data_IF_702394425097
#
_entry.id   IF_702394425097
#
_cell.length_a   1.000
_cell.length_b   1.000
_cell.length_c   1.000
_cell.angle_alpha   90.00
_cell.angle_beta   90.00
_cell.angle_gamma   90.00
#
_symmetry.space_group_name_H-M   'P 1'
#
loop_
_entity.id
_entity.type
_entity.pdbx_description
1 polymer ?
#
# COMPACT_ATOMS: atom_id res chain seq x y z
N UNK A 1 -57.35 -102.60 118.05
CA UNK A 1 -56.46 -101.38 117.36
C UNK A 1 -55.67 -102.04 116.18
N UNK A 2 -55.36 -103.00 116.71
CA UNK A 2 -54.55 -103.60 115.40
C UNK A 2 -55.22 -103.86 114.01
N UNK A 3 -57.02 -104.67 114.10
CA UNK A 3 -57.48 -104.99 112.57
C UNK A 3 -57.71 -103.54 112.23
N UNK A 4 -58.38 -102.41 112.63
CA UNK A 4 -59.02 -101.34 111.98
C UNK A 4 -57.65 -100.67 111.66
N UNK A 5 -56.60 -100.05 112.25
CA UNK A 5 -54.91 -99.73 111.72
C UNK A 5 -54.62 -100.93 110.25
N UNK A 6 -54.92 -102.44 110.00
CA UNK A 6 -54.66 -102.93 109.11
C UNK A 6 -55.59 -102.44 107.98
N UNK A 7 -56.83 -102.72 108.31
CA UNK A 7 -57.88 -102.36 107.36
C UNK A 7 -58.43 -100.73 106.70
N UNK A 8 -57.57 -99.73 107.53
CA UNK A 8 -57.30 -98.65 106.90
C UNK A 8 -56.17 -98.75 105.81
N UNK A 9 -55.10 -99.62 106.05
CA UNK A 9 -54.09 -99.38 105.08
C UNK A 9 -54.54 -100.30 103.87
N UNK A 10 -55.07 -101.74 103.97
CA UNK A 10 -55.47 -101.72 102.78
C UNK A 10 -56.78 -101.30 102.21
N UNK A 11 -57.33 -100.49 102.39
CA UNK A 11 -58.61 -99.92 101.85
C UNK A 11 -57.16 -98.60 101.17
N UNK A 12 -56.14 -98.26 102.22
CA UNK A 12 -55.00 -97.17 101.41
C UNK A 12 -54.69 -97.65 100.28
N UNK A 13 -54.08 -98.74 100.68
CA UNK A 13 -53.38 -99.23 99.62
C UNK A 13 -54.56 -99.63 98.01
N UNK A 14 -55.55 -100.12 98.59
CA UNK A 14 -56.30 -100.28 97.22
C UNK A 14 -56.81 -98.82 96.28
N UNK A 15 -56.88 -98.05 97.35
CA UNK A 15 -56.90 -96.28 96.71
C UNK A 15 -55.44 -96.63 95.63
N UNK A 16 -54.88 -96.10 96.17
CA UNK A 16 -53.31 -95.66 95.43
C UNK A 16 -53.42 -97.07 94.09
N UNK A 17 -53.96 -98.35 93.98
CA UNK A 17 -53.80 -99.04 93.54
C UNK A 17 -54.87 -98.56 92.05
N UNK A 18 -56.03 -98.23 92.31
CA UNK A 18 -57.29 -97.96 91.68
C UNK A 18 -56.84 -96.42 90.88
N UNK A 19 -56.01 -95.72 91.77
CA UNK A 19 -55.39 -94.25 91.17
C UNK A 19 -54.36 -94.56 89.96
N UNK A 20 -53.94 -95.33 90.65
CA UNK A 20 -52.55 -96.25 89.42
C UNK A 20 -52.93 -96.47 88.27
N UNK A 21 -53.51 -97.53 88.34
CA UNK A 21 -54.66 -98.62 87.36
C UNK A 21 -54.89 -96.98 86.46
N UNK A 22 -56.02 -95.78 87.02
CA UNK A 22 -56.42 -94.94 86.60
C UNK A 22 -55.61 -94.42 85.66
N UNK A 23 -54.33 -93.75 86.36
CA UNK A 23 -53.17 -92.86 85.30
C UNK A 23 -52.67 -93.80 84.68
N UNK A 24 -52.26 -95.15 84.97
CA UNK A 24 -51.57 -95.43 83.34
C UNK A 24 -52.74 -95.99 82.30
N UNK A 25 -54.18 -96.33 82.65
CA UNK A 25 -54.89 -95.79 81.21
C UNK A 25 -54.66 -94.56 80.81
N UNK A 26 -55.15 -93.74 81.49
CA UNK A 26 -54.80 -92.21 81.05
C UNK A 26 -53.79 -91.65 80.35
N UNK A 27 -52.61 -92.29 80.79
CA UNK A 27 -51.24 -92.19 79.96
C UNK A 27 -51.24 -93.00 78.84
N UNK A 28 -51.83 -93.73 78.58
CA UNK A 28 -52.33 -94.78 77.38
C UNK A 28 -52.90 -94.14 76.67
N UNK A 29 -53.71 -93.25 76.90
CA UNK A 29 -54.84 -92.69 76.19
C UNK A 29 -54.00 -91.29 75.48
N UNK A 30 -53.52 -90.39 76.41
CA UNK A 30 -53.05 -89.48 75.89
C UNK A 30 -51.74 -89.70 75.10
N UNK A 31 -50.78 -90.89 75.39
CA UNK A 31 -49.61 -91.22 74.28
C UNK A 31 -50.42 -91.52 73.24
N UNK A 32 -51.48 -92.44 72.86
CA UNK A 32 -52.64 -92.70 72.09
C UNK A 32 -52.69 -91.56 70.82
N UNK A 33 -53.54 -90.35 71.70
CA UNK A 33 -53.48 -89.31 70.84
C UNK A 33 -52.42 -88.36 70.48
N UNK A 34 -51.40 -88.19 71.19
CA UNK A 34 -49.97 -87.75 71.02
C UNK A 34 -49.36 -88.18 69.66
N UNK A 35 -49.37 -89.72 69.27
CA UNK A 35 -49.21 -90.37 68.48
C UNK A 35 -49.90 -90.01 66.87
N UNK A 36 -51.26 -90.28 67.59
CA UNK A 36 -52.25 -90.13 66.21
C UNK A 36 -51.89 -88.23 65.75
N UNK A 37 -51.76 -87.12 66.75
CA UNK A 37 -51.61 -85.95 66.17
C UNK A 37 -50.17 -85.96 65.69
N UNK A 38 -49.18 -86.80 66.13
CA UNK A 38 -47.70 -86.19 65.26
C UNK A 38 -47.74 -86.86 63.98
N UNK A 39 -48.90 -88.01 63.91
CA UNK A 39 -48.94 -88.75 62.52
C UNK A 39 -50.18 -87.69 61.26
N UNK A 40 -51.33 -86.95 61.87
CA UNK A 40 -52.16 -86.01 61.43
C UNK A 40 -50.77 -85.09 61.24
N UNK A 41 -50.05 -84.58 61.76
CA UNK A 41 -49.44 -83.57 61.28
C UNK A 41 -48.31 -83.79 59.78
N UNK A 42 -47.66 -84.96 59.89
CA UNK A 42 -47.28 -84.94 58.80
C UNK A 42 -47.29 -85.80 57.93
N UNK A 43 -48.93 -85.99 57.46
CA UNK A 43 -49.62 -85.94 56.45
C UNK A 43 -50.12 -84.97 56.56
N UNK A 44 -50.53 -83.66 57.17
CA UNK A 44 -50.76 -82.49 56.66
C UNK A 44 -49.74 -81.75 55.90
N UNK A 45 -48.38 -82.24 56.45
CA UNK A 45 -47.17 -81.31 55.86
C UNK A 45 -46.56 -81.86 54.51
N UNK A 46 -47.35 -83.34 54.25
CA UNK A 46 -47.07 -84.11 53.08
C UNK A 46 -47.76 -83.08 52.18
N UNK A 47 -49.11 -83.30 52.39
CA UNK A 47 -50.27 -82.84 51.71
C UNK A 47 -49.49 -81.13 51.33
N UNK A 48 -49.22 -80.72 52.06
CA UNK A 48 -49.02 -79.17 51.87
C UNK A 48 -47.85 -79.18 50.84
N UNK A 49 -46.68 -79.93 51.10
CA UNK A 49 -45.39 -79.85 50.08
C UNK A 49 -45.71 -80.34 48.83
N UNK A 50 -46.39 -81.20 48.82
CA UNK A 50 -47.27 -81.97 47.65
C UNK A 50 -48.05 -80.78 46.36
N UNK A 51 -48.78 -80.40 47.35
CA UNK A 51 -49.72 -78.77 46.96
C UNK A 51 -48.97 -77.57 46.06
N UNK A 52 -47.57 -77.73 47.27
CA UNK A 52 -46.91 -76.28 46.64
C UNK A 52 -45.84 -76.92 45.19
N UNK A 53 -45.22 -78.07 45.65
CA UNK A 53 -44.50 -78.36 44.44
C UNK A 53 -45.02 -78.83 42.97
N UNK A 54 -46.54 -79.19 43.07
CA UNK A 54 -47.36 -79.29 41.84
C UNK A 54 -47.59 -77.56 41.67
N UNK A 55 -47.86 -76.93 42.28
CA UNK A 55 -48.40 -75.23 42.30
C UNK A 55 -47.00 -74.83 41.21
N UNK A 56 -45.94 -74.86 42.03
CA UNK A 56 -44.87 -73.75 41.67
C UNK A 56 -43.79 -74.93 40.19
N UNK A 57 -44.40 -76.05 39.41
CA UNK A 57 -44.14 -76.54 38.38
C UNK A 57 -42.87 -76.60 38.22
N UNK A 58 -41.62 -76.34 37.20
CA UNK A 58 -40.83 -76.37 36.86
C UNK A 58 -40.09 -75.26 38.04
N UNK A 59 -40.41 -74.08 38.28
CA UNK A 59 -39.86 -73.12 38.95
C UNK A 59 -39.54 -73.93 40.68
N UNK A 60 -38.44 -74.70 40.14
CA UNK A 60 -37.59 -75.55 41.78
C UNK A 60 -37.18 -74.19 42.74
N UNK A 61 -36.60 -73.35 42.44
CA UNK A 61 -36.15 -72.22 43.74
C UNK A 61 -37.21 -71.52 44.33
N UNK A 62 -38.70 -71.32 43.53
CA UNK A 62 -39.80 -71.04 44.17
C UNK A 62 -40.33 -72.17 45.03
N UNK A 63 -39.89 -73.30 44.59
CA UNK A 63 -40.90 -74.56 45.00
C UNK A 63 -40.00 -75.10 46.39
N UNK A 64 -38.69 -74.58 46.42
CA UNK A 64 -37.78 -75.20 47.82
C UNK A 64 -37.99 -73.93 48.35
N UNK A 65 -38.53 -72.60 47.99
CA UNK A 65 -38.52 -71.36 49.16
C UNK A 65 -39.86 -71.76 49.63
N UNK A 66 -40.63 -72.41 49.46
CA UNK A 66 -42.14 -72.71 50.31
C UNK A 66 -42.02 -73.91 50.21
N UNK A 67 -40.80 -74.70 50.58
CA UNK A 67 -41.49 -76.33 51.09
C UNK A 67 -41.41 -76.31 52.68
N UNK A 68 -41.72 -75.49 53.31
CA UNK A 68 -41.63 -75.68 54.79
C UNK A 68 -43.03 -74.46 55.57
N UNK A 69 -43.49 -73.52 54.33
CA UNK A 69 -45.30 -73.10 54.43
C UNK A 69 -46.01 -74.23 54.72
N UNK A 70 -46.83 -73.72 54.88
CA UNK A 70 -48.60 -74.15 54.89
C UNK A 70 -48.80 -74.48 53.49
N UNK A 71 -49.67 -74.32 52.78
CA UNK A 71 -50.33 -73.96 51.76
C UNK A 71 -50.83 -72.65 51.58
N UNK A 72 -51.55 -72.15 52.67
CA UNK A 72 -51.83 -70.84 52.47
C UNK A 72 -50.57 -69.82 52.49
N UNK A 73 -49.63 -69.60 53.56
CA UNK A 73 -48.60 -68.77 53.50
C UNK A 73 -47.92 -68.99 51.49
N UNK A 74 -47.81 -70.12 51.35
CA UNK A 74 -47.52 -70.20 49.89
C UNK A 74 -47.82 -69.67 48.79
N UNK A 75 -49.36 -69.42 49.10
CA UNK A 75 -50.35 -69.02 48.55
C UNK A 75 -50.08 -67.31 48.23
N UNK A 76 -49.85 -66.90 49.68
CA UNK A 76 -49.96 -65.82 50.09
C UNK A 76 -48.89 -64.93 48.86
N UNK A 77 -47.68 -65.64 49.90
CA UNK A 77 -46.22 -65.29 48.91
C UNK A 77 -46.40 -65.00 47.62
N UNK A 78 -46.65 -66.33 47.11
CA UNK A 78 -46.69 -66.38 45.23
C UNK A 78 -47.24 -64.91 44.40
N UNK A 79 -48.72 -64.42 45.19
CA UNK A 79 -49.37 -63.69 44.64
C UNK A 79 -48.62 -62.47 44.60
N UNK A 80 -48.04 -61.97 45.67
CA UNK A 80 -46.98 -60.85 46.44
C UNK A 80 -45.67 -61.24 44.74
N UNK A 81 -45.01 -62.13 44.67
CA UNK A 81 -43.89 -62.13 43.84
C UNK A 81 -44.70 -61.88 42.35
N UNK A 82 -46.33 -62.49 42.22
CA UNK A 82 -46.39 -62.20 40.83
C UNK A 82 -47.02 -61.18 40.81
N UNK A 83 -47.29 -60.33 41.92
CA UNK A 83 -47.74 -58.32 41.58
C UNK A 83 -46.49 -57.74 41.60
N UNK A 84 -45.31 -58.32 42.44
CA UNK A 84 -44.47 -57.29 42.28
C UNK A 84 -43.55 -57.51 40.90
N UNK A 85 -43.82 -58.71 40.33
CA UNK A 85 -43.41 -58.89 38.76
C UNK A 85 -43.63 -58.41 38.15
N UNK A 86 -45.57 -57.89 37.71
CA UNK A 86 -46.53 -57.52 37.11
C UNK A 86 -46.11 -55.93 37.26
N UNK A 87 -45.86 -55.36 38.12
CA UNK A 87 -45.42 -53.90 38.76
C UNK A 87 -44.39 -53.35 38.26
N UNK A 88 -43.33 -54.61 38.15
CA UNK A 88 -42.09 -54.35 37.64
C UNK A 88 -42.29 -54.05 36.03
N UNK A 89 -42.79 -55.02 35.43
CA UNK A 89 -43.02 -55.34 33.60
C UNK A 89 -43.88 -54.30 33.66
N UNK A 90 -44.63 -53.20 34.15
CA UNK A 90 -45.30 -52.19 33.95
C UNK A 90 -44.46 -51.16 34.56
N UNK A 91 -43.79 -50.67 35.09
CA UNK A 91 -43.04 -49.94 35.23
C UNK A 91 -42.13 -49.73 33.78
N UNK A 92 -41.13 -51.07 33.75
CA UNK A 92 -40.33 -51.03 32.35
C UNK A 92 -41.58 -50.74 30.94
N UNK A 93 -42.45 -51.49 30.72
CA UNK A 93 -43.42 -50.76 29.89
C UNK A 93 -43.46 -49.16 29.54
N UNK A 94 -43.87 -48.84 30.54
CA UNK A 94 -43.98 -47.39 30.29
C UNK A 94 -42.12 -46.46 30.65
N UNK A 95 -41.51 -47.03 30.50
CA UNK A 95 -40.24 -46.36 30.42
C UNK A 95 -39.82 -47.13 28.78
N UNK A 96 -39.86 -48.12 28.61
CA UNK A 96 -40.19 -48.10 26.75
C UNK A 96 -41.08 -47.40 26.29
N UNK A 97 -42.06 -46.78 26.49
CA UNK A 97 -42.72 -45.78 25.76
C UNK A 97 -42.29 -44.63 25.86
N UNK A 98 -42.01 -43.98 26.70
CA UNK A 98 -40.99 -42.85 27.19
C UNK A 98 -39.82 -42.18 26.64
N UNK A 99 -38.88 -44.37 26.24
CA UNK A 99 -37.68 -43.49 25.52
C UNK A 99 -38.24 -43.28 24.07
N UNK A 100 -39.75 -44.64 23.62
CA UNK A 100 -39.76 -44.06 22.39
C UNK A 100 -40.16 -42.99 21.81
N UNK A 101 -40.85 -42.31 22.68
CA UNK A 101 -41.29 -40.90 22.33
C UNK A 101 -39.86 -39.92 22.17
N UNK A 102 -39.42 -39.85 23.28
CA UNK A 102 -38.08 -39.20 23.25
C UNK A 102 -37.09 -39.43 21.49
N UNK A 103 -37.06 -40.63 21.43
CA UNK A 103 -36.45 -41.14 20.13
C UNK A 103 -37.10 -40.56 18.88
N UNK A 104 -38.62 -40.23 19.02
CA UNK A 104 -38.89 -39.86 17.88
C UNK A 104 -39.18 -38.50 17.74
N UNK A 105 -39.21 -37.98 18.32
CA UNK A 105 -39.01 -36.28 19.07
C UNK A 105 -37.75 -36.28 17.84
N UNK A 106 -36.63 -36.77 18.52
CA UNK A 106 -35.14 -36.29 18.25
C UNK A 106 -34.79 -36.76 16.71
N UNK A 107 -35.95 -37.77 16.29
CA UNK A 107 -35.77 -38.25 14.81
C UNK A 107 -36.94 -36.73 13.86
N UNK A 108 -37.63 -36.20 14.32
CA UNK A 108 -38.28 -35.29 14.00
C UNK A 108 -37.54 -33.88 13.88
N UNK A 109 -36.81 -33.76 14.66
CA UNK A 109 -35.90 -32.74 15.00
C UNK A 109 -34.67 -32.71 13.98
N UNK A 110 -33.76 -33.87 13.95
CA UNK A 110 -32.99 -34.36 12.62
C UNK A 110 -33.87 -34.37 11.38
N UNK A 111 -34.54 -35.20 10.99
CA UNK A 111 -35.97 -34.54 9.57
C UNK A 111 -35.65 -33.58 9.20
N UNK A 112 -36.07 -32.56 10.54
CA UNK A 112 -36.65 -31.27 10.17
C UNK A 112 -34.88 -30.02 10.18
N UNK A 113 -33.99 -30.73 10.36
CA UNK A 113 -32.62 -30.10 10.20
C UNK A 113 -31.85 -30.06 8.72
N UNK A 114 -32.36 -31.43 8.51
CA UNK A 114 -31.63 -31.96 7.31
C UNK A 114 -32.91 -31.29 5.70
N UNK A 115 -34.17 -30.88 6.59
CA UNK A 115 -34.67 -30.79 5.42
C UNK A 115 -34.66 -28.63 5.39
N UNK A 116 -34.11 -28.38 6.03
CA UNK A 116 -33.71 -27.05 6.29
C UNK A 116 -32.72 -27.14 5.06
N UNK A 117 -33.50 -25.88 4.16
CA UNK A 117 -32.30 -25.90 2.84
C UNK A 117 -30.57 -25.17 3.52
N UNK A 118 -29.62 -26.43 3.11
CA UNK A 118 -28.46 -25.74 3.88
C UNK A 118 -28.02 -24.24 3.21
N UNK A 119 -28.24 -23.65 4.29
CA UNK A 119 -27.70 -21.82 4.14
C UNK A 119 -27.48 -21.72 2.47
N UNK A 120 -28.80 -21.80 1.84
CA UNK A 120 -28.36 -21.62 0.01
C UNK A 120 -28.22 -20.35 -0.48
N UNK A 121 -28.59 -19.36 -0.11
CA UNK A 121 -28.72 -18.30 -0.54
C UNK A 121 -27.36 -17.10 0.51
N UNK A 122 -27.25 -17.60 1.42
CA UNK A 122 -26.26 -16.88 2.62
C UNK A 122 -25.02 -17.12 2.48
N UNK A 123 -24.29 -18.02 2.12
CA UNK A 123 -23.01 -18.23 1.58
C UNK A 123 -22.56 -18.25 0.83
N UNK A 124 -23.33 -18.20 -0.51
CA UNK A 124 -22.71 -17.27 -1.98
C UNK A 124 -22.78 -15.60 -1.25
N UNK A 125 -24.07 -15.24 -0.98
CA UNK A 125 -23.62 -13.96 -0.31
C UNK A 125 -22.76 -13.34 0.26
N UNK A 126 -22.25 -14.07 1.26
CA UNK A 126 -20.87 -14.30 1.58
C UNK A 126 -19.72 -14.17 1.36
N UNK A 127 -20.25 -15.01 0.37
CA UNK A 127 -18.79 -14.99 -0.39
C UNK A 127 -18.35 -13.98 -1.44
N UNK A 128 -19.83 -13.69 -2.07
CA UNK A 128 -19.73 -12.39 -3.25
C UNK A 128 -19.27 -11.26 -2.28
N UNK A 129 -19.38 -10.98 -1.01
CA UNK A 129 -18.95 -9.89 -0.33
C UNK A 129 -17.57 -9.97 0.57
N UNK A 130 -17.05 -11.40 0.63
CA UNK A 130 -15.49 -11.09 0.85
C UNK A 130 -14.94 -10.62 -0.80
N UNK A 131 -15.22 -11.42 -2.06
CA UNK A 131 -14.45 -11.47 -3.40
C UNK A 131 -14.83 -9.61 -3.60
N UNK A 132 -15.75 -8.97 -2.47
CA UNK A 132 -15.65 -7.31 -3.30
C UNK A 132 -15.11 -6.99 -2.70
N UNK A 133 -14.52 -7.40 -0.81
CA UNK A 133 -13.46 -6.27 0.02
C UNK A 133 -12.47 -6.66 -0.28
N UNK A 134 -11.79 -8.16 -0.91
CA UNK A 134 -10.59 -8.66 -1.06
C UNK A 134 -10.34 -7.47 -2.26
N UNK A 135 -10.88 -7.18 -3.54
CA UNK A 135 -10.72 -6.39 -4.60
C UNK A 135 -10.64 -4.89 -4.10
N UNK A 136 -11.48 -4.25 -2.89
CA UNK A 136 -11.39 -3.05 -2.46
C UNK A 136 -10.32 -2.97 -1.74
N UNK A 137 -9.62 -3.64 -1.26
CA UNK A 137 -8.33 -3.77 -0.46
C UNK A 137 -7.12 -3.47 -1.64
N UNK A 138 -7.49 -4.22 -2.26
CA UNK A 138 -6.18 -4.64 -3.62
C UNK A 138 -6.04 -2.52 -4.41
N UNK A 139 -7.57 -2.57 -4.43
CA UNK A 139 -7.33 -1.48 -5.30
C UNK A 139 -6.82 0.12 -4.00
N UNK A 140 -6.95 -0.18 -3.08
CA UNK A 140 -6.65 0.83 -1.98
C UNK A 140 -5.16 0.81 -1.69
N UNK A 141 -4.52 -0.98 -2.23
CA UNK A 141 -3.02 -1.05 -1.73
C UNK A 141 -2.48 -0.03 -2.86
N UNK A 142 -2.82 -0.79 -3.99
CA UNK A 142 -2.32 0.13 -5.71
C UNK A 142 -2.16 1.59 -5.29
N UNK A 143 -3.63 1.93 -4.78
CA UNK A 143 -3.58 3.66 -4.76
C UNK A 143 -2.60 4.01 -3.58
N UNK A 144 -2.18 3.54 -2.63
CA UNK A 144 -1.17 3.77 -1.44
C UNK A 144 -0.17 3.64 -2.14
N UNK A 145 0.71 2.96 -3.21
CA UNK A 145 1.78 2.61 -3.44
C UNK A 145 1.94 3.65 -4.54
N UNK A 146 0.99 3.74 -5.53
CA UNK A 146 0.89 5.17 -6.47
C UNK A 146 1.18 6.36 -5.73
N UNK A 147 0.43 6.33 -4.43
CA UNK A 147 1.01 7.70 -3.68
C UNK A 147 2.14 8.09 -2.94
N UNK A 148 2.03 7.03 -2.68
CA UNK A 148 3.88 7.02 -2.15
C UNK A 148 5.00 7.28 -3.05
N UNK A 149 5.09 6.51 -4.41
CA UNK A 149 5.52 6.96 -5.50
C UNK A 149 5.75 8.58 -5.74
N UNK A 150 4.25 9.15 -5.89
CA UNK A 150 4.31 10.44 -6.55
C UNK A 150 4.93 11.03 -4.96
N UNK A 151 4.76 11.02 -4.16
CA UNK A 151 5.02 11.71 -2.48
C UNK A 151 7.05 12.06 -2.81
N UNK A 152 7.32 10.85 -2.60
CA UNK A 152 8.94 10.49 -2.91
C UNK A 152 9.37 11.84 -4.45
N UNK A 153 8.80 11.22 -5.40
CA UNK A 153 9.18 12.70 -7.12
C UNK A 153 9.14 13.96 -5.61
N UNK A 154 7.97 14.06 -5.41
CA UNK A 154 7.98 15.80 -4.99
C UNK A 154 8.92 15.80 -3.89
N UNK A 155 9.58 14.77 -3.48
CA UNK A 155 10.06 15.02 -1.83
C UNK A 155 11.37 15.90 -2.68
N UNK A 156 11.96 14.88 -3.49
CA UNK A 156 13.11 14.79 -4.38
C UNK A 156 13.42 16.14 -5.17
N UNK A 157 12.19 16.53 -5.50
CA UNK A 157 12.01 17.82 -6.53
C UNK A 157 12.62 19.01 -6.61
N UNK A 158 12.63 19.10 -4.82
CA UNK A 158 13.27 20.72 -4.24
C UNK A 158 14.65 20.29 -4.29
N UNK A 159 15.13 19.14 -3.94
CA UNK A 159 16.83 19.07 -4.06
C UNK A 159 17.36 19.26 -5.13
N UNK A 160 16.39 18.23 -6.02
CA UNK A 160 17.40 18.58 -7.55
C UNK A 160 17.02 19.92 -8.15
N UNK A 161 16.09 20.84 -7.64
CA UNK A 161 16.18 22.26 -7.86
C UNK A 161 17.47 22.96 -7.37
N UNK A 162 17.39 22.97 -6.34
CA UNK A 162 18.04 23.57 -5.09
C UNK A 162 20.09 23.16 -6.13
N UNK A 163 19.68 21.75 -5.92
CA UNK A 163 21.38 21.30 -7.07
C UNK A 163 21.36 22.48 -7.98
N UNK A 164 20.19 22.60 -8.83
CA UNK A 164 20.57 23.71 -10.27
C UNK A 164 20.75 25.19 -9.97
N UNK A 165 19.61 25.73 -9.03
CA UNK A 165 19.77 27.09 -8.77
C UNK A 165 21.45 26.77 -7.97
N UNK A 166 21.81 26.37 -7.65
CA UNK A 166 23.45 26.73 -6.65
C UNK A 166 24.33 26.84 -8.17
N UNK A 167 24.18 26.29 -9.38
CA UNK A 167 24.84 26.90 -10.22
C UNK A 167 24.75 28.11 -11.06
N UNK A 168 24.16 28.60 -10.65
CA UNK A 168 23.24 29.84 -11.60
C UNK A 168 24.38 31.19 -11.26
N UNK A 169 24.58 30.85 -9.76
CA UNK A 169 25.37 32.29 -9.19
C UNK A 169 27.05 32.41 -9.93
N UNK A 170 27.52 31.49 -10.21
CA UNK A 170 28.64 31.28 -10.78
C UNK A 170 28.93 31.24 -12.05
N UNK A 171 27.70 30.94 -12.86
CA UNK A 171 27.51 30.95 -13.98
C UNK A 171 27.00 33.05 -14.05
N UNK A 172 26.65 33.43 -13.41
CA UNK A 172 26.43 35.32 -13.59
C UNK A 172 27.36 35.21 -13.16
N UNK A 173 28.47 35.21 -12.62
CA UNK A 173 30.00 36.02 -11.97
C UNK A 173 30.73 35.62 -13.17
N UNK A 174 30.59 34.86 -13.77
CA UNK A 174 31.41 34.57 -14.96
C UNK A 174 31.20 35.79 -16.13
N UNK A 175 30.14 35.66 -16.07
CA UNK A 175 29.10 36.92 -17.59
C UNK A 175 29.27 38.38 -16.83
N UNK A 176 29.37 38.20 -15.54
CA UNK A 176 29.53 39.59 -14.80
C UNK A 176 31.25 40.46 -15.48
N UNK A 177 31.83 39.35 -14.61
CA UNK A 177 32.90 39.88 -15.14
C UNK A 177 33.65 39.70 -16.49
N UNK A 178 33.18 38.79 -17.36
CA UNK A 178 33.31 39.86 -18.86
C UNK A 178 33.00 40.61 -19.57
N UNK A 179 31.56 41.24 -18.61
CA UNK A 179 30.95 42.74 -18.88
C UNK A 179 31.62 43.64 -18.60
N UNK A 180 32.54 43.41 -17.58
CA UNK A 180 33.12 44.50 -16.40
C UNK A 180 34.67 44.30 -17.27
N UNK A 181 35.00 43.63 -18.03
CA UNK A 181 36.26 42.88 -18.47
C UNK A 181 36.30 44.32 -20.29
N UNK A 182 35.34 43.67 -20.47
CA UNK A 182 34.51 44.76 -21.96
C UNK A 182 34.49 46.35 -21.30
N UNK A 183 33.67 46.36 -20.22
CA UNK A 183 33.69 48.08 -19.97
C UNK A 183 35.11 48.42 -20.12
N UNK A 184 36.10 47.88 -19.30
CA UNK A 184 37.46 48.00 -18.79
C UNK A 184 38.01 48.27 -20.21
N UNK A 185 37.86 47.41 -20.95
CA UNK A 185 39.00 47.44 -22.13
C UNK A 185 38.43 49.35 -22.68
N UNK A 186 36.89 48.93 -23.24
CA UNK A 186 36.18 50.08 -24.06
C UNK A 186 36.67 51.43 -23.65
N UNK A 187 37.07 51.24 -22.50
CA UNK A 187 37.21 52.98 -21.34
C UNK A 187 38.59 52.78 -21.63
N UNK A 188 39.18 52.37 -21.68
CA UNK A 188 40.87 51.80 -22.16
C UNK A 188 41.05 52.96 -23.48
N UNK A 189 40.21 52.66 -24.59
CA UNK A 189 40.52 52.64 -25.64
C UNK A 189 39.83 53.98 -26.02
N UNK A 190 39.12 54.62 -24.92
CA UNK A 190 38.32 55.39 -25.31
C UNK A 190 39.21 56.47 -24.67
N UNK A 191 40.18 56.09 -23.71
CA UNK A 191 41.43 57.31 -23.29
C UNK A 191 42.43 57.47 -23.89
N UNK A 192 42.80 56.66 -24.86
CA UNK A 192 43.63 56.39 -26.17
C UNK A 192 43.63 56.70 -27.07
N UNK A 193 42.51 56.72 -27.06
CA UNK A 193 41.49 58.03 -28.46
C UNK A 193 41.49 59.42 -28.45
N UNK A 194 41.39 59.82 -27.21
CA UNK A 194 41.11 61.27 -26.74
C UNK A 194 42.91 61.39 -26.78
N UNK A 195 43.65 60.62 -26.33
CA UNK A 195 45.21 60.92 -26.10
C UNK A 195 46.01 61.55 -27.34
N UNK A 196 45.33 60.75 -28.25
CA UNK A 196 45.79 60.24 -29.68
C UNK A 196 45.31 61.61 -30.54
N UNK A 197 43.64 62.30 -30.33
CA UNK A 197 42.99 63.02 -30.94
C UNK A 197 44.26 64.58 -30.16
N UNK A 198 44.37 64.59 -28.34
CA UNK A 198 45.30 65.70 -28.36
C UNK A 198 46.38 65.62 -28.29
N UNK A 199 47.28 64.40 -29.01
CA UNK A 199 48.38 64.42 -29.45
C UNK A 199 48.13 65.07 -31.02
N UNK A 200 47.38 64.86 -32.02
CA UNK A 200 47.31 65.27 -33.32
C UNK A 200 46.57 66.92 -33.16
N UNK A 201 46.05 67.62 -32.17
CA UNK A 201 45.42 68.83 -32.41
C UNK A 201 46.71 69.51 -31.83
N UNK A 202 47.22 68.62 -30.33
CA UNK A 202 49.31 70.13 -30.20
C UNK A 202 50.05 69.65 -31.44
N UNK A 203 49.93 68.96 -31.93
CA UNK A 203 50.68 68.70 -33.53
C UNK A 203 50.10 69.79 -34.49
N UNK A 204 48.97 69.79 -34.64
CA UNK A 204 48.05 70.63 -35.82
C UNK A 204 48.50 72.11 -35.17
N UNK A 205 48.05 72.24 -34.06
CA UNK A 205 48.18 73.78 -33.33
C UNK A 205 50.09 73.87 -33.32
N UNK A 206 50.91 73.28 -32.82
CA UNK A 206 52.67 73.67 -33.58
C UNK A 206 52.66 73.66 -34.98
N UNK A 207 52.16 72.92 -36.11
CA UNK A 207 51.78 73.32 -37.23
C UNK A 207 51.38 74.61 -37.87
N UNK A 208 50.29 75.17 -37.00
CA UNK A 208 49.79 76.60 -37.36
C UNK A 208 50.55 77.43 -37.09
N UNK A 209 50.82 77.56 -35.46
CA UNK A 209 52.11 78.34 -34.88
C UNK A 209 53.57 77.95 -36.30
N UNK A 210 53.59 77.24 -36.80
CA UNK A 210 54.77 77.15 -36.99
C UNK A 210 54.38 77.43 -38.58
N UNK A 211 53.29 77.51 -39.26
CA UNK A 211 52.66 77.55 -40.64
C UNK A 211 52.18 78.54 -41.01
N UNK A 212 51.77 79.85 -40.22
CA UNK A 212 51.73 81.11 -40.44
C UNK A 212 53.13 81.63 -40.36
N UNK A 213 54.08 81.63 -41.07
CA UNK A 213 55.38 82.03 -41.16
C UNK A 213 54.56 83.95 -41.75
N UNK A 214 55.32 84.98 -41.07
CA UNK A 214 55.22 86.42 -41.85
C UNK A 214 56.10 86.15 -43.04
N UNK A 215 56.84 85.34 -43.03
CA UNK A 215 58.13 85.50 -44.15
C UNK A 215 58.07 85.48 -45.52
N UNK A 216 56.93 84.47 -45.79
CA UNK A 216 56.52 84.14 -47.41
C UNK A 216 55.76 85.30 -47.82
N UNK A 217 55.00 86.53 -46.66
CA UNK A 217 54.07 87.07 -47.23
C UNK A 217 54.58 88.66 -48.12
N UNK A 218 55.34 88.82 -46.71
CA UNK A 218 57.05 89.35 -47.15
C UNK A 218 57.53 89.55 -47.66
N UNK A 219 58.12 88.32 -48.10
CA UNK A 219 59.13 87.90 -49.26
C UNK A 219 58.08 88.40 -50.61
N UNK A 220 56.96 87.82 -50.78
CA UNK A 220 56.42 87.92 -51.84
C UNK A 220 55.99 89.34 -52.31
N UNK A 221 55.54 90.17 -51.46
CA UNK A 221 55.27 91.80 -51.29
C UNK A 221 56.60 92.40 -51.63
N UNK A 222 57.77 91.99 -51.18
CA UNK A 222 58.88 92.61 -51.74
C UNK A 222 59.45 92.31 -53.30
N UNK A 223 58.87 91.09 -53.64
CA UNK A 223 59.36 90.70 -55.25
C UNK A 223 58.13 91.58 -55.93
N UNK A 224 57.43 92.02 -55.34
CA UNK A 224 56.08 92.43 -56.43
C UNK A 224 56.40 94.15 -56.12
N UNK A 225 57.14 94.53 -55.38
CA UNK A 225 57.22 96.35 -54.99
C UNK A 225 58.70 96.13 -56.14
N UNK A 226 59.49 95.32 -55.96
CA UNK A 226 60.82 95.01 -57.18
C UNK A 226 60.41 95.16 -58.71
N UNK A 227 59.42 94.43 -58.66
CA UNK A 227 58.73 93.89 -60.17
C UNK A 227 58.00 95.08 -60.70
N UNK A 228 57.60 96.13 -59.83
CA UNK A 228 56.65 97.63 -60.39
C UNK A 228 57.86 98.47 -60.29
N UNK A 229 58.60 98.87 -59.65
CA UNK A 229 60.35 99.29 -59.80
C UNK A 229 60.55 99.04 -61.16
N UNK A 230 61.09 97.54 -61.64
CA UNK A 230 61.23 97.72 -63.05
C UNK A 230 60.31 98.48 -64.03
N UNK A 231 59.46 98.15 -63.99
CA UNK A 231 57.89 98.45 -64.53
C UNK A 231 58.05 100.30 -65.13
N UNK A 232 58.33 100.66 -63.92
CA UNK A 232 58.71 101.84 -63.76
C UNK A 232 59.60 102.51 -64.84
N UNK A 233 60.91 102.00 -64.89
CA UNK A 233 62.29 102.29 -65.38
C UNK A 233 62.09 101.43 -66.82
N UNK A 234 61.01 100.58 -67.36
CA UNK A 234 60.51 100.68 -68.92
C UNK A 234 60.62 101.63 -69.55
N UNK A 235 58.90 102.05 -68.44
CA UNK A 235 58.06 103.37 -69.09
C UNK A 235 58.79 104.89 -69.00
N UNK A 236 60.04 104.79 -68.29
CA UNK A 236 60.88 105.43 -68.56
C UNK A 236 61.92 105.56 -69.67
N UNK A 237 61.96 104.27 -70.05
CA UNK A 237 63.00 104.54 -71.41
C UNK A 237 61.94 104.86 -72.58
N UNK A 238 60.69 104.37 -72.37
CA UNK A 238 59.75 104.51 -73.61
C UNK A 238 59.22 105.99 -73.87
N UNK A 239 59.26 106.69 -72.69
CA UNK A 239 58.62 108.31 -72.87
C UNK A 239 60.24 109.20 -73.07
N UNK A 240 61.29 108.87 -72.78
CA UNK A 240 63.09 109.11 -72.90
C UNK A 240 63.03 109.02 -74.82
N UNK A 241 62.55 107.73 -75.35
CA UNK A 241 63.18 107.71 -76.85
C UNK A 241 61.81 108.50 -77.65
N UNK A 242 60.89 108.95 -77.14
CA UNK A 242 59.66 109.70 -78.14
C UNK A 242 59.97 111.11 -78.00
N UNK A 243 60.99 111.90 -77.39
CA UNK A 243 60.92 113.17 -77.53
C UNK A 243 62.47 113.70 -78.09
N UNK A 244 62.99 113.20 -78.84
CA UNK A 244 63.94 113.41 -80.11
C UNK A 244 64.75 112.97 -81.34
N UNK A 245 63.69 113.83 -82.50
CA UNK A 245 64.14 113.59 -84.12
C UNK A 245 62.97 113.26 -84.92
N UNK A 246 62.10 114.35 -85.50
CA UNK A 246 61.89 114.57 -86.77
C UNK A 246 62.75 114.96 -88.07
N UNK A 247 63.37 114.03 -88.75
CA UNK A 247 63.79 114.71 -89.97
C UNK A 247 64.21 114.24 -91.22
N UNK A 248 63.14 113.48 -91.49
CA UNK A 248 62.30 113.30 -92.87
C UNK A 248 62.97 112.21 -93.94
N UNK A 249 62.82 111.31 -95.09
CA UNK A 249 61.77 110.42 -95.32
C UNK A 249 61.75 109.55 -96.28
N UNK A 250 60.72 108.22 -96.05
CA UNK A 250 60.39 107.77 -97.79
C UNK A 250 61.43 106.36 -97.31
N UNK A 251 60.93 105.33 -97.65
CA UNK A 251 60.19 103.94 -98.67
C UNK A 251 59.59 102.82 -97.93
N UNK A 252 59.07 102.01 -98.51
CA UNK A 252 58.78 100.77 -99.04
C UNK A 252 59.23 99.69 -98.02
N UNK A 253 58.60 98.62 -97.49
CA UNK A 253 57.35 97.98 -98.69
C UNK A 253 57.20 96.71 -97.51
N UNK A 254 55.81 95.91 -98.16
CA UNK A 254 55.09 95.14 -97.47
C UNK A 254 55.90 93.77 -98.34
N UNK A 255 55.62 92.56 -98.04
CA UNK A 255 54.48 91.91 -96.83
C UNK A 255 55.16 90.22 -96.15
N UNK A 256 54.41 89.71 -96.26
CA UNK A 256 53.77 88.25 -96.14
C UNK A 256 54.72 86.75 -95.40
N UNK A 257 53.99 86.39 -94.87
CA UNK A 257 53.99 84.73 -94.53
C UNK A 257 55.16 83.89 -94.71
N UNK A 258 55.16 82.72 -93.87
CA UNK A 258 54.85 81.31 -94.62
C UNK A 258 54.78 80.92 -92.70
N UNK A 259 53.72 79.99 -92.00
CA UNK A 259 53.13 78.74 -92.53
C UNK A 259 54.21 77.68 -92.85
N UNK A 260 54.14 76.37 -91.81
CA UNK A 260 55.06 75.01 -92.05
C UNK A 260 55.04 74.33 -90.43
N UNK A 261 53.45 73.66 -89.96
CA UNK A 261 53.89 72.39 -90.42
C UNK A 261 55.33 71.73 -89.13
N UNK A 262 55.14 70.52 -88.78
CA UNK A 262 54.27 69.32 -88.66
C UNK A 262 54.18 68.62 -87.39
N UNK A 263 52.92 68.31 -86.36
CA UNK A 263 52.42 67.22 -86.67
C UNK A 263 53.48 66.01 -86.37
N UNK A 264 52.55 64.67 -85.71
CA UNK A 264 52.57 64.25 -84.38
C UNK A 264 53.03 62.85 -84.04
N UNK A 265 52.04 62.13 -84.15
CA UNK A 265 51.48 61.59 -82.24
C UNK A 265 52.00 59.91 -82.56
N UNK A 266 51.45 59.00 -82.21
CA UNK A 266 49.85 58.33 -81.19
C UNK A 266 50.31 57.13 -79.86
N UNK A 267 49.21 56.39 -79.67
CA UNK A 267 48.94 55.99 -78.25
C UNK A 267 48.33 54.48 -78.10
N UNK A 268 47.17 54.01 -77.97
CA UNK A 268 46.50 54.06 -76.42
C UNK A 268 46.36 52.84 -75.81
N UNK A 269 45.29 52.90 -74.85
CA UNK A 269 44.31 52.38 -75.19
C UNK A 269 43.56 51.71 -73.87
N UNK A 270 41.97 52.16 -73.29
CA UNK A 270 40.75 50.99 -72.95
C UNK A 270 40.97 50.65 -71.67
N UNK A 271 40.26 51.13 -70.71
CA UNK A 271 38.59 50.77 -70.42
C UNK A 271 38.98 48.75 -70.31
N UNK A 272 37.36 48.79 -69.65
CA UNK A 272 36.18 49.32 -68.73
C UNK A 272 35.65 47.66 -67.93
N UNK A 273 34.69 48.32 -67.08
CA UNK A 273 33.78 47.53 -66.63
C UNK A 273 34.02 46.88 -64.71
N UNK A 274 33.35 46.94 -64.48
CA UNK A 274 31.93 46.54 -63.67
C UNK A 274 31.58 45.61 -62.74
N UNK A 275 31.11 45.81 -61.98
CA UNK A 275 29.60 44.99 -61.17
C UNK A 275 29.96 43.67 -61.00
N UNK A 276 29.51 43.25 -59.82
CA UNK A 276 28.36 42.24 -59.14
C UNK A 276 28.90 41.65 -58.27
N UNK A 277 28.54 41.52 -56.98
CA UNK A 277 27.73 40.81 -56.47
C UNK A 277 28.13 38.88 -55.75
N UNK A 278 28.25 38.74 -55.08
CA UNK A 278 27.77 37.72 -54.07
C UNK A 278 28.04 37.63 -52.82
N UNK A 279 26.90 37.48 -51.48
CA UNK A 279 26.04 36.72 -51.49
C UNK A 279 26.99 35.41 -50.91
N UNK A 280 27.11 35.23 -49.95
CA UNK A 280 26.64 34.08 -48.71
C UNK A 280 25.97 33.33 -49.41
N UNK A 281 26.04 31.73 -48.53
CA UNK A 281 26.47 30.95 -47.76
C UNK A 281 26.88 29.34 -47.66
N UNK A 282 27.42 28.81 -47.00
CA UNK A 282 27.70 27.35 -46.71
C UNK A 282 27.98 27.59 -45.34
N UNK A 283 27.81 26.75 -44.08
CA UNK A 283 26.99 25.25 -44.16
C UNK A 283 28.15 23.94 -43.66
N UNK A 284 27.81 23.73 -42.94
CA UNK A 284 28.17 22.78 -42.24
C UNK A 284 29.14 21.24 -42.46
N UNK A 285 30.16 21.20 -41.91
CA UNK A 285 31.01 20.05 -41.28
C UNK A 285 32.14 19.98 -40.55
N UNK A 286 31.81 19.94 -39.27
CA UNK A 286 32.28 19.20 -38.56
C UNK A 286 32.47 19.33 -37.01
#
# INVERSE_FOLDING_TARGET
ITRLQEQCRALQIQAVKETTFKNKATLAVLRSNICRGSHEWALAKKYDQRTISKACGKDVPMSLAHSRCTTEVAREKLRKYVFDRVNMHNVLIDLGRRREQKLESTQLELASLKDQPEATKEEPRMLQVIRQLENNIEKTMVKITTSQNIHLLYVDLPDHLKQKLAGYPTELDKLQNLVVGYWSELSDMTVMSQDAMMITDEVKMNMRQRGEPAEPAEERQAWEDRLNQQKQLIDKIHSKETSEKYRWPRQAQQPLCHRGHLSPPPPPRSGPAGLALLLQPDGSRN
#
